data_IF_851273658096
#
_entry.id   IF_851273658096
#
_cell.length_a   1.000
_cell.length_b   1.000
_cell.length_c   1.000
_cell.angle_alpha   90.00
_cell.angle_beta   90.00
_cell.angle_gamma   90.00
#
_symmetry.space_group_name_H-M   'P 1'
#
loop_
_entity.id
_entity.type
_entity.pdbx_description
1 polymer ?
#
# COMPACT_ATOMS: atom_id res chain seq x y z
N UNK A 1 14.84 22.15 -8.99
CA UNK A 1 14.04 22.02 -8.58
C UNK A 1 13.91 20.68 -8.22
N UNK A 2 14.19 19.96 -7.20
CA UNK A 2 15.17 18.75 -7.34
C UNK A 2 14.46 17.50 -6.52
N UNK A 3 13.62 17.97 -5.86
CA UNK A 3 12.46 17.21 -4.67
C UNK A 3 11.25 16.42 -5.32
N UNK A 4 11.13 16.42 -6.61
CA UNK A 4 10.44 15.34 -7.34
C UNK A 4 10.41 14.51 -8.12
N UNK A 5 11.38 13.65 -7.69
CA UNK A 5 11.74 12.48 -9.08
C UNK A 5 11.52 11.13 -7.95
N UNK A 6 11.15 11.17 -6.73
CA UNK A 6 11.19 10.11 -6.01
C UNK A 6 10.43 10.03 -4.93
N UNK A 7 9.19 9.98 -5.07
CA UNK A 7 8.15 10.61 -3.59
C UNK A 7 8.27 8.87 -3.09
N UNK A 8 7.64 9.04 -1.49
CA UNK A 8 7.77 8.28 -0.82
C UNK A 8 6.71 7.36 -1.15
N UNK A 9 6.54 6.10 -1.70
CA UNK A 9 5.45 5.01 -1.35
C UNK A 9 4.90 5.53 -0.32
N UNK A 10 2.98 5.88 -0.64
CA UNK A 10 2.33 6.05 -0.18
C UNK A 10 1.18 4.70 0.20
N UNK A 11 0.96 4.91 1.35
CA UNK A 11 0.45 3.38 1.95
C UNK A 11 -1.18 3.21 1.65
N UNK A 12 -1.28 2.02 1.33
CA UNK A 12 -2.96 2.22 1.03
C UNK A 12 -4.21 2.94 2.02
N UNK A 13 -4.73 2.84 1.65
CA UNK A 13 -6.03 3.56 2.81
C UNK A 13 -6.77 2.13 3.24
N UNK A 14 -6.74 1.58 4.31
CA UNK A 14 -7.81 0.41 4.74
C UNK A 14 -8.80 0.71 4.48
N UNK A 15 -10.05 -0.24 3.81
CA UNK A 15 -11.01 -0.21 3.79
C UNK A 15 -12.14 -0.09 5.09
N UNK A 16 -13.15 -0.01 5.12
CA UNK A 16 -14.32 0.91 5.70
C UNK A 16 -15.15 -0.61 5.92
N UNK A 17 -15.70 -1.05 7.17
CA UNK A 17 -16.24 -1.59 7.70
C UNK A 17 -17.47 -2.10 7.08
N UNK A 18 -17.85 -1.28 6.24
CA UNK A 18 -19.33 -1.59 5.83
C UNK A 18 -18.71 -1.43 4.40
N UNK A 19 -18.02 -1.77 3.57
CA UNK A 19 -17.61 -1.79 2.49
C UNK A 19 -16.77 -3.58 2.24
N UNK A 20 -16.41 -4.78 3.50
CA UNK A 20 -16.91 -5.53 3.45
C UNK A 20 -18.68 -6.29 3.41
N UNK A 21 -18.21 -7.07 1.99
CA UNK A 21 -19.93 -7.34 1.44
C UNK A 21 -20.36 -8.56 2.61
N UNK A 22 -19.32 -9.25 4.05
CA UNK A 22 -19.38 -10.34 4.82
C UNK A 22 -19.66 -11.72 4.00
N UNK A 23 -20.45 -11.44 2.85
CA UNK A 23 -21.06 -12.62 2.14
C UNK A 23 -20.17 -13.71 1.75
N UNK A 24 -18.67 -13.84 1.85
CA UNK A 24 -18.01 -14.45 0.63
C UNK A 24 -17.72 -14.06 -0.78
N UNK A 25 -16.63 -12.83 -0.35
CA UNK A 25 -16.28 -12.37 -1.94
C UNK A 25 -15.57 -12.71 -2.50
N UNK A 26 -14.59 -14.05 -2.03
CA UNK A 26 -13.68 -14.54 -2.57
C UNK A 26 -12.52 -14.01 -2.39
N UNK A 27 -11.98 -13.76 -4.27
CA UNK A 27 -10.59 -12.94 -4.43
C UNK A 27 -11.23 -11.77 -4.70
N UNK A 28 -12.60 -11.17 -4.62
CA UNK A 28 -13.12 -10.07 -4.58
C UNK A 28 -13.15 -8.99 -3.08
N UNK A 29 -12.73 -9.92 -2.05
CA UNK A 29 -12.65 -9.56 -0.98
C UNK A 29 -12.02 -7.93 -0.60
N UNK A 30 -12.60 -6.95 -0.37
CA UNK A 30 -11.52 -5.70 -0.13
C UNK A 30 -10.35 -5.73 0.88
N UNK A 31 -10.62 -6.57 1.90
CA UNK A 31 -9.26 -6.79 2.65
C UNK A 31 -8.43 -7.89 1.86
N UNK A 32 -8.50 -8.46 1.59
CA UNK A 32 -7.57 -9.00 0.50
C UNK A 32 -7.02 -8.67 -0.52
N UNK A 33 -7.90 -7.53 -1.10
CA UNK A 33 -6.83 -6.20 -2.08
C UNK A 33 -6.12 -5.36 -1.23
N UNK A 34 -6.84 -5.08 -0.35
CA UNK A 34 -5.83 -4.15 1.29
C UNK A 34 -4.72 -4.75 1.42
N UNK A 35 -4.35 -6.13 1.34
CA UNK A 35 -3.16 -6.52 2.21
C UNK A 35 -2.28 -6.49 1.03
N UNK A 36 -2.69 -7.44 -0.26
CA UNK A 36 -1.70 -7.08 -1.46
C UNK A 36 -1.14 -5.83 -1.63
N UNK A 37 -2.22 -4.79 -1.65
CA UNK A 37 -1.53 -3.40 -1.92
C UNK A 37 -0.65 -2.99 -0.91
N UNK A 38 -0.78 -3.77 0.38
CA UNK A 38 0.21 -3.40 1.80
C UNK A 38 1.48 -4.16 1.50
N UNK A 39 1.65 -4.98 1.16
CA UNK A 39 2.71 -6.19 0.59
C UNK A 39 3.76 -5.36 -0.25
N UNK A 40 3.01 -5.25 -1.83
CA UNK A 40 3.73 -4.45 -2.69
C UNK A 40 3.57 -3.03 -2.15
N UNK A 41 3.30 -2.02 -1.17
CA UNK A 41 3.47 -0.84 -0.61
C UNK A 41 5.07 -1.18 0.18
N UNK A 42 5.18 -2.13 1.37
CA UNK A 42 6.17 -2.58 2.08
C UNK A 42 7.26 -3.15 1.27
N UNK A 43 7.24 -3.31 -0.27
CA UNK A 43 8.01 -3.56 -0.70
C UNK A 43 8.32 -2.16 -1.41
N UNK A 44 8.17 -1.72 -1.86
CA UNK A 44 8.14 -0.27 -2.32
C UNK A 44 8.90 0.78 -1.60
N UNK A 45 8.74 0.61 -0.41
CA UNK A 45 8.70 1.68 0.66
C UNK A 45 10.53 1.52 1.37
N UNK A 46 10.65 -0.03 0.79
CA UNK A 46 11.94 -0.27 1.61
C UNK A 46 13.34 -0.50 0.49
N UNK A 47 12.49 -0.54 -0.52
CA UNK A 47 13.28 -0.10 -1.80
C UNK A 47 13.70 1.83 -1.75
N UNK A 48 12.91 2.66 -1.32
CA UNK A 48 12.62 3.63 -1.98
C UNK A 48 13.87 3.88 -0.56
N UNK A 49 13.59 3.63 0.57
CA UNK A 49 14.56 3.91 2.04
C UNK A 49 16.18 3.50 1.51
N UNK A 50 16.46 2.34 0.84
CA UNK A 50 17.55 1.87 0.40
C UNK A 50 17.98 3.30 -0.79
N UNK A 51 17.40 4.00 -1.61
CA UNK A 51 17.46 4.84 -2.24
C UNK A 51 17.55 6.50 -1.49
N UNK A 52 16.86 6.58 -0.57
CA UNK A 52 16.81 7.40 0.57
C UNK A 52 17.62 7.54 2.18
N UNK A 53 18.71 6.54 2.41
CA UNK A 53 18.72 6.77 3.26
C UNK A 53 18.85 7.68 4.45
N UNK A 54 18.35 8.07 5.41
CA UNK A 54 17.99 9.13 6.88
C UNK A 54 19.49 8.84 6.59
N UNK A 55 20.20 10.52 6.09
CA UNK A 55 21.48 10.27 6.45
C UNK A 55 21.64 10.86 8.17
#
# INVERSE_FOLDING_TARGET
MSDKADPAPVPPEPPYEGECCEGGCGEACVWEKYYLARAEHEQAMAEWLTRHPAG
#
